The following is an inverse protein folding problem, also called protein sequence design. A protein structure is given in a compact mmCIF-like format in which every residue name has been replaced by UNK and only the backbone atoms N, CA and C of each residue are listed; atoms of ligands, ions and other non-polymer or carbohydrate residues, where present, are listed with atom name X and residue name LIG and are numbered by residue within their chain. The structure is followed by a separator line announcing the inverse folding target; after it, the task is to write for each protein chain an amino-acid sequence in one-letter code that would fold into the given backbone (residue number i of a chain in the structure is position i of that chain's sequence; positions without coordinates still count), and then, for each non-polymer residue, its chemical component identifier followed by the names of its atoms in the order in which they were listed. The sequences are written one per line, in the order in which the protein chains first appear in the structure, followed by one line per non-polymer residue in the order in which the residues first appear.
data_IF_407080959135
#
_entry.id   IF_407080959135
#
_cell.length_a   1.000
_cell.length_b   1.000
_cell.length_c   1.000
_cell.angle_alpha   90.00
_cell.angle_beta   90.00
_cell.angle_gamma   90.00
#
_symmetry.space_group_name_H-M   'P 1'
#
loop_
_entity.id
_entity.type
_entity.pdbx_description
1 polymer ?
#
# COMPACT_ATOMS: atom_id res chain seq x y z
N UNK A 1 -28.40 -2.34 -13.89
CA UNK A 1 -27.69 -1.37 -14.63
C UNK A 1 -26.15 -1.89 -14.47
N UNK A 2 -24.60 -1.75 -15.70
CA UNK A 2 -23.59 -2.19 -15.71
C UNK A 2 -22.85 -0.92 -15.55
N UNK A 3 -21.74 -1.36 -15.07
CA UNK A 3 -20.48 -0.11 -14.85
C UNK A 3 -20.17 0.04 -16.88
N UNK A 4 -19.70 1.31 -16.91
CA UNK A 4 -19.51 2.12 -18.15
C UNK A 4 -17.91 1.41 -18.58
N UNK A 5 -16.85 1.15 -17.93
CA UNK A 5 -15.69 1.28 -18.11
C UNK A 5 -15.07 0.61 -16.75
N UNK A 6 -14.11 -0.23 -16.41
CA UNK A 6 -13.38 -0.54 -15.30
C UNK A 6 -12.69 0.52 -14.85
N UNK A 7 -12.91 1.06 -13.58
CA UNK A 7 -12.66 2.39 -12.85
C UNK A 7 -11.12 1.99 -13.00
N UNK A 8 -10.40 3.26 -13.28
CA UNK A 8 -8.97 4.05 -13.23
C UNK A 8 -9.12 5.46 -12.69
N UNK A 9 -7.43 5.65 -12.67
CA UNK A 9 -7.34 7.10 -11.91
C UNK A 9 -7.78 8.05 -12.38
N UNK A 10 -8.19 8.20 -14.04
CA UNK A 10 -8.62 8.95 -14.73
C UNK A 10 -9.86 9.24 -14.71
N UNK A 11 -10.24 8.38 -14.27
CA UNK A 11 -12.34 8.46 -14.14
C UNK A 11 -12.22 8.95 -12.38
N UNK A 12 -11.11 8.91 -11.52
CA UNK A 12 -10.89 9.37 -10.28
C UNK A 12 -10.72 11.04 -10.45
N UNK A 13 -10.38 11.25 -11.64
CA UNK A 13 -9.87 12.31 -11.62
C UNK A 13 -11.14 13.70 -11.93
N UNK A 14 -11.69 12.61 -12.90
CA UNK A 14 -12.70 13.45 -13.71
C UNK A 14 -13.87 13.78 -12.65
N UNK A 15 -14.28 12.33 -11.97
CA UNK A 15 -15.51 12.24 -10.56
C UNK A 15 -14.70 13.60 -9.52
N UNK A 16 -13.69 13.53 -9.48
CA UNK A 16 -13.33 14.40 -8.24
C UNK A 16 -13.11 15.96 -8.20
N UNK A 17 -13.20 16.53 -9.37
CA UNK A 17 -13.68 17.76 -10.27
C UNK A 17 -15.33 18.30 -10.04
N UNK A 18 -16.26 17.15 -9.98
CA UNK A 18 -17.49 16.94 -10.09
C UNK A 18 -17.97 16.60 -9.13
N UNK A 19 -17.69 15.52 -8.15
CA UNK A 19 -18.25 15.02 -7.14
C UNK A 19 -19.26 16.26 -6.21
N UNK A 20 -19.81 15.43 -5.12
CA UNK A 20 -19.99 16.63 -3.86
C UNK A 20 -18.86 17.22 -3.35
N UNK A 21 -19.61 18.42 -3.21
CA UNK A 21 -18.28 18.88 -2.19
C UNK A 21 -18.90 19.19 -0.53
N UNK A 22 -17.33 18.98 -0.31
CA UNK A 22 -17.36 17.95 1.61
C UNK A 22 -16.26 18.70 2.06
N UNK A 23 -16.07 19.39 3.37
CA UNK A 23 -15.37 19.97 4.21
C UNK A 23 -14.51 18.29 4.93
N UNK A 24 -13.28 18.66 4.90
CA UNK A 24 -12.41 17.67 6.08
C UNK A 24 -13.03 17.43 6.88
N UNK A 25 -13.40 18.43 8.15
CA UNK A 25 -13.89 18.20 9.07
C UNK A 25 -15.11 16.99 8.71
N UNK A 26 -16.18 17.48 7.86
CA UNK A 26 -17.37 17.03 7.55
C UNK A 26 -16.86 15.21 6.93
N UNK A 27 -16.33 14.96 6.45
CA UNK A 27 -15.53 13.79 5.95
C UNK A 27 -14.55 12.96 7.33
N UNK A 28 -13.73 13.70 8.15
CA UNK A 28 -13.12 12.91 9.06
C UNK A 28 -13.63 12.94 10.53
N UNK A 29 -14.57 13.67 10.29
CA UNK A 29 -15.24 14.03 12.25
C UNK A 29 -17.05 13.33 12.01
N UNK A 30 -17.54 13.54 10.81
CA UNK A 30 -18.70 12.98 10.99
C UNK A 30 -19.33 11.64 10.05
N UNK A 31 -18.84 11.89 8.65
CA UNK A 31 -18.70 11.00 7.51
C UNK A 31 -18.07 9.67 7.59
N UNK A 32 -17.02 9.67 7.90
CA UNK A 32 -16.17 8.29 8.42
C UNK A 32 -17.13 7.60 9.87
N UNK A 33 -16.42 8.52 10.88
CA UNK A 33 -16.77 7.51 11.99
C UNK A 33 -18.65 7.53 12.25
N UNK A 34 -19.13 7.79 11.87
CA UNK A 34 -20.92 7.82 11.36
C UNK A 34 -21.15 6.69 11.20
N UNK A 35 -20.58 6.05 9.48
CA UNK A 35 -20.63 4.99 8.79
C UNK A 35 -20.19 3.56 9.49
N UNK A 36 -19.07 3.97 9.59
CA UNK A 36 -18.05 3.12 10.54
C UNK A 36 -18.99 2.82 11.58
N UNK A 37 -19.14 3.03 12.72
CA UNK A 37 -20.63 2.97 14.09
C UNK A 37 -21.43 2.38 13.10
N UNK A 38 -22.13 2.98 12.53
CA UNK A 38 -23.55 2.65 11.77
C UNK A 38 -23.08 1.11 11.21
N UNK A 39 -22.29 0.89 10.47
CA UNK A 39 -21.77 -0.98 10.50
C UNK A 39 -21.71 -1.79 11.00
N UNK A 40 -20.77 -1.17 11.70
CA UNK A 40 -20.34 -2.07 13.21
C UNK A 40 -21.49 -2.59 13.84
N UNK A 41 -22.33 -1.71 13.81
CA UNK A 41 -23.59 -2.29 14.72
C UNK A 41 -24.64 -3.24 14.00
N UNK A 42 -24.97 -2.43 12.07
CA UNK A 42 -25.71 -3.17 11.70
C UNK A 42 -25.70 -5.00 11.08
N UNK A 43 -24.04 -5.15 11.13
CA UNK A 43 -23.84 -6.22 10.76
C UNK A 43 -22.95 -6.90 12.28
N UNK A 44 -23.54 -6.28 13.67
CA UNK A 44 -23.14 -7.33 15.02
C UNK A 44 -21.69 -7.09 15.12
N UNK A 45 -20.69 -6.56 14.56
CA UNK A 45 -19.50 -6.73 14.49
C UNK A 45 -19.14 -6.60 15.64
N UNK A 46 -18.17 -7.90 16.19
CA UNK A 46 -17.52 -8.23 17.42
C UNK A 46 -16.33 -9.11 16.94
N UNK A 47 -14.98 -9.02 17.73
CA UNK A 47 -13.69 -9.99 17.71
C UNK A 47 -13.45 -10.43 18.40
N UNK A 48 -14.14 -10.59 19.83
CA UNK A 48 -14.07 -11.22 20.81
C UNK A 48 -12.75 -11.92 21.36
N UNK A 49 -11.45 -10.77 20.84
CA UNK A 49 -10.27 -11.11 21.23
C UNK A 49 -9.30 -11.50 20.66
N UNK A 50 -10.31 -12.58 19.26
CA UNK A 50 -9.02 -12.82 18.52
C UNK A 50 -8.34 -11.98 17.77
N UNK A 51 -7.11 -12.44 17.73
CA UNK A 51 -6.39 -12.15 16.34
C UNK A 51 -6.31 -12.13 15.14
N UNK A 52 -6.50 -13.87 15.16
CA UNK A 52 -6.94 -14.32 14.06
C UNK A 52 -8.35 -14.98 14.23
N UNK A 53 -9.57 -14.41 13.06
CA UNK A 53 -10.72 -15.10 13.33
C UNK A 53 -10.89 -16.03 13.08
N UNK A 54 -11.44 -17.10 13.53
CA UNK A 54 -11.92 -18.46 13.32
C UNK A 54 -13.82 -18.33 12.41
N UNK A 55 -14.43 -17.76 12.94
CA UNK A 55 -15.63 -17.26 12.85
C UNK A 55 -15.89 -16.47 11.40
N UNK A 56 -16.48 -18.30 10.32
CA UNK A 56 -16.31 -17.28 9.29
C UNK A 56 -17.74 -16.29 8.85
N UNK A 57 -18.78 -16.69 9.50
CA UNK A 57 -19.78 -15.87 9.49
C UNK A 57 -19.64 -14.11 10.04
N UNK A 58 -18.99 -13.92 10.91
CA UNK A 58 -18.11 -12.50 11.18
C UNK A 58 -17.08 -12.14 9.87
N UNK A 59 -16.54 -13.28 9.81
CA UNK A 59 -15.75 -12.52 8.25
C UNK A 59 -16.20 -12.50 7.34
N UNK A 60 -17.45 -12.69 7.10
CA UNK A 60 -18.05 -12.73 5.88
C UNK A 60 -18.75 -11.61 5.78
N UNK A 61 -18.95 -10.92 7.11
CA UNK A 61 -19.62 -9.66 7.78
C UNK A 61 -18.86 -8.86 8.26
N UNK A 62 -17.85 -8.48 8.13
CA UNK A 62 -16.90 -7.68 8.03
C UNK A 62 -16.71 -7.40 6.68
N UNK A 63 -16.47 -8.32 5.75
CA UNK A 63 -16.17 -7.82 4.17
C UNK A 63 -17.29 -7.28 3.84
N UNK A 64 -18.42 -7.66 3.84
CA UNK A 64 -19.79 -7.05 3.51
C UNK A 64 -19.87 -5.62 4.12
N UNK A 65 -19.33 -5.46 5.41
CA UNK A 65 -19.56 -3.95 5.58
C UNK A 65 -18.66 -3.30 5.47
N UNK A 66 -17.31 -3.88 5.00
CA UNK A 66 -15.50 -3.11 4.21
C UNK A 66 -16.07 -2.75 2.65
N UNK A 67 -17.18 -3.79 1.97
CA UNK A 67 -18.05 -3.45 0.81
C UNK A 67 -18.83 -2.17 0.88
N UNK A 68 -19.52 -1.96 1.56
CA UNK A 68 -20.54 -1.24 2.32
C UNK A 68 -19.76 0.15 2.60
N UNK A 69 -19.09 0.23 3.19
CA UNK A 69 -18.37 1.58 3.69
C UNK A 69 -17.80 2.37 2.48
N UNK A 70 -16.88 1.35 1.78
CA UNK A 70 -16.63 2.03 0.61
C UNK A 70 -17.21 2.60 -0.72
N UNK A 71 -18.50 1.51 -0.57
CA UNK A 71 -19.28 2.03 -1.96
C UNK A 71 -20.33 3.31 -1.09
N UNK A 72 -20.84 3.56 0.16
CA UNK A 72 -21.53 4.25 0.85
C UNK A 72 -21.15 5.47 0.94
N UNK A 73 -19.43 5.70 1.46
CA UNK A 73 -18.40 7.02 1.66
C UNK A 73 -18.17 7.34 0.39
N UNK A 74 -17.45 6.63 -0.54
CA UNK A 74 -16.87 6.87 -1.36
C UNK A 74 -14.74 7.39 -0.91
N UNK A 75 -14.68 8.24 -2.09
CA UNK A 75 -13.07 9.06 -1.38
C UNK A 75 -13.00 10.12 -1.29
N UNK A 76 -13.06 10.77 -0.30
CA UNK A 76 -12.69 11.90 -0.20
C UNK A 76 -10.96 12.73 -1.27
N UNK A 77 -11.26 13.69 -2.07
CA UNK A 77 -10.46 14.03 -2.67
C UNK A 77 -9.85 15.37 -2.19
N UNK A 78 -8.53 15.92 -1.23
CA UNK A 78 -8.00 16.76 -0.71
C UNK A 78 -7.76 17.87 -1.48
N UNK A 79 -7.32 17.98 -2.65
CA UNK A 79 -7.35 19.11 -3.42
C UNK A 79 -8.48 19.91 -4.30
N UNK A 80 -9.39 18.81 -4.25
CA UNK A 80 -10.68 19.44 -4.53
C UNK A 80 -12.11 19.91 -3.53
N UNK A 81 -11.78 18.98 -2.56
CA UNK A 81 -12.29 19.25 -1.29
C UNK A 81 -14.06 18.73 -1.93
N UNK A 82 -14.05 17.32 -2.49
CA UNK A 82 -14.99 16.89 -3.13
C UNK A 82 -15.06 14.94 -2.47
N UNK A 83 -15.74 14.54 -3.01
CA UNK A 83 -16.30 13.18 -3.34
C UNK A 83 -16.40 12.32 -4.36
N UNK A 84 -15.46 11.02 -4.21
CA UNK A 84 -15.68 10.58 -5.32
C UNK A 84 -16.34 8.77 -4.92
N UNK A 85 -17.49 8.70 -5.87
CA UNK A 85 -18.51 8.16 -5.59
C UNK A 85 -18.14 6.72 -6.44
N UNK A 86 -18.35 5.51 -6.19
CA UNK A 86 -18.17 4.05 -6.88
C UNK A 86 -19.78 3.99 -6.84
N UNK A 87 -19.74 3.19 -8.03
CA UNK A 87 -21.06 2.07 -8.06
C UNK A 87 -20.38 0.45 -7.56
N UNK A 88 -21.77 -0.13 -7.24
CA UNK A 88 -21.22 -1.44 -6.60
C UNK A 88 -20.41 -2.36 -7.75
N UNK A 89 -20.81 -2.53 -8.69
CA UNK A 89 -20.88 -3.09 -10.15
C UNK A 89 -19.08 -2.67 -10.59
N UNK A 90 -18.79 -1.11 -10.22
CA UNK A 90 -17.33 -1.12 -10.86
C UNK A 90 -16.63 -1.64 -9.47
N UNK A 91 -16.82 -1.68 -8.15
CA UNK A 91 -16.32 -2.48 -7.05
C UNK A 91 -16.00 -3.84 -7.72
N UNK A 92 -17.06 -4.04 -7.93
CA UNK A 92 -17.02 -6.11 -8.30
C UNK A 92 -16.17 -6.17 -9.77
N UNK A 93 -16.44 -5.28 -10.37
CA UNK A 93 -15.57 -5.42 -11.52
C UNK A 93 -13.53 -5.28 -11.23
N UNK A 94 -13.38 -4.31 -10.01
CA UNK A 94 -12.17 -4.53 -9.46
C UNK A 94 -11.70 -5.79 -8.60
N UNK A 95 -12.42 -5.80 -7.83
CA UNK A 95 -12.15 -6.96 -6.51
C UNK A 95 -12.48 -8.43 -7.68
N UNK A 96 -13.15 -8.86 -8.75
CA UNK A 96 -12.91 -10.19 -9.80
C UNK A 96 -12.09 -9.97 -10.48
N UNK A 97 -11.39 -9.10 -10.77
CA UNK A 97 -9.95 -9.11 -12.02
C UNK A 97 -9.17 -8.29 -11.56
N UNK A 98 -8.42 -8.52 -10.05
CA UNK A 98 -7.07 -8.47 -9.46
C UNK A 98 -6.32 -9.04 -9.81
N UNK A 99 -5.10 -8.91 -10.04
CA UNK A 99 -3.49 -9.69 -10.34
C UNK A 99 -3.17 -10.63 -9.44
N UNK A 100 -2.81 -11.72 -9.99
CA UNK A 100 -2.98 -13.23 -9.30
C UNK A 100 -1.31 -13.21 -8.40
N UNK A 101 -0.40 -13.11 -9.48
CA UNK A 101 0.82 -13.52 -8.91
C UNK A 101 1.59 -12.39 -9.75
N UNK A 102 2.82 -12.68 -9.14
CA UNK A 102 4.09 -11.77 -9.81
C UNK A 102 5.34 -11.63 -9.26
N UNK A 103 6.65 -11.11 -9.88
CA UNK A 103 8.32 -12.00 -9.78
C UNK A 103 8.59 -10.63 -8.93
N UNK A 104 9.04 -10.37 -8.10
CA UNK A 104 10.02 -9.32 -7.39
C UNK A 104 11.27 -9.68 -7.55
N UNK A 105 12.42 -8.34 -8.38
CA UNK A 105 13.18 -9.05 -8.44
C UNK A 105 14.02 -9.74 -9.89
N UNK A 106 14.95 -9.95 -10.12
CA UNK A 106 15.74 -10.34 -11.69
C UNK A 106 17.01 -11.59 -10.97
N UNK A 107 16.82 -12.18 -12.19
CA UNK A 107 18.08 -13.33 -12.05
C UNK A 107 17.99 -14.50 -10.96
N UNK A 108 19.08 -14.16 -10.52
CA UNK A 108 18.91 -16.31 -8.95
C UNK A 108 18.12 -15.33 -7.98
N UNK A 109 18.19 -14.14 -7.58
CA UNK A 109 17.53 -13.32 -6.77
C UNK A 109 16.11 -12.70 -7.15
N UNK A 110 15.33 -13.35 -7.86
CA UNK A 110 13.72 -13.16 -8.20
C UNK A 110 12.87 -14.20 -7.23
N UNK A 111 12.21 -13.49 -6.94
CA UNK A 111 10.74 -14.31 -5.90
C UNK A 111 9.44 -14.01 -6.65
N UNK A 112 9.17 -14.96 -6.77
CA UNK A 112 7.62 -15.35 -6.82
C UNK A 112 6.65 -14.72 -5.34
N UNK A 113 5.98 -13.93 -5.86
CA UNK A 113 4.76 -13.65 -4.79
C UNK A 113 3.36 -14.36 -5.24
N UNK A 114 2.51 -14.83 -4.33
CA UNK A 114 1.34 -15.68 -4.94
C UNK A 114 1.19 -15.72 -3.67
N UNK A 115 -0.77 -15.68 -3.78
CA UNK A 115 -1.53 -15.62 -2.25
C UNK A 115 -1.29 -17.08 -1.65
N UNK A 116 -1.38 -16.59 -0.33
CA UNK A 116 -1.16 -17.05 1.45
C UNK A 116 -2.61 -17.49 1.76
N UNK A 117 -3.40 -18.84 2.20
CA UNK A 117 -4.48 -18.61 3.05
C UNK A 117 -4.20 -18.46 4.52
N UNK A 118 -4.98 -18.14 5.25
CA UNK A 118 -4.90 -18.81 6.95
C UNK A 118 -4.44 -20.02 7.28
N UNK A 119 -3.25 -19.89 7.98
CA UNK A 119 -2.79 -21.11 8.35
C UNK A 119 -1.96 -21.70 7.52
N UNK A 120 -2.09 -20.84 6.64
CA UNK A 120 -0.23 -21.38 4.91
C UNK A 120 0.38 -21.97 5.38
N UNK A 121 1.10 -23.64 5.15
CA UNK A 121 2.16 -23.44 5.60
C UNK A 121 3.04 -22.87 4.90
N UNK A 122 3.09 -22.45 3.43
CA UNK A 122 4.50 -21.48 2.56
C UNK A 122 4.55 -20.24 3.79
N UNK A 123 5.74 -20.29 3.28
CA UNK A 123 6.61 -18.96 4.84
C UNK A 123 5.57 -17.53 3.71
N UNK A 124 5.83 -16.70 4.42
CA UNK A 124 5.59 -15.48 3.30
C UNK A 124 6.91 -14.51 3.16
N UNK A 125 6.68 -13.94 1.89
CA UNK A 125 7.96 -13.15 1.28
C UNK A 125 8.07 -12.18 2.75
N UNK A 126 9.77 -12.15 2.47
CA UNK A 126 10.34 -11.20 3.86
C UNK A 126 11.14 -10.21 3.33
N UNK A 127 10.11 -8.92 3.11
CA UNK A 127 10.74 -7.50 2.63
C UNK A 127 11.46 -7.13 3.64
N UNK A 128 12.69 -6.95 3.86
CA UNK A 128 13.32 -6.14 5.03
C UNK A 128 14.01 -4.95 4.80
N UNK A 129 14.38 -3.82 5.34
CA UNK A 129 15.06 -2.55 5.42
C UNK A 129 14.77 -1.47 6.22
N UNK A 130 15.28 -0.50 6.15
CA UNK A 130 14.43 0.59 7.11
C UNK A 130 12.92 0.79 7.30
N UNK A 131 12.52 1.08 5.88
CA UNK A 131 11.14 0.48 6.24
C UNK A 131 10.76 2.03 6.39
N UNK A 132 11.06 2.79 5.04
CA UNK A 132 11.09 4.36 4.98
C UNK A 132 11.55 5.13 6.29
N UNK A 133 12.25 4.42 7.35
CA UNK A 133 13.64 5.31 8.43
C UNK A 133 14.17 6.46 7.52
N UNK A 134 14.48 7.35 8.20
CA UNK A 134 15.74 8.44 7.73
C UNK A 134 17.08 7.47 7.95
N UNK A 135 17.64 7.45 7.41
CA UNK A 135 19.01 7.21 7.21
C UNK A 135 20.28 7.91 6.60
N UNK A 136 21.17 8.26 7.28
CA UNK A 136 22.45 8.71 7.16
C UNK A 136 23.46 8.99 6.12
N UNK A 137 23.74 10.02 5.13
CA UNK A 137 23.87 9.36 3.38
C UNK A 137 25.05 8.29 3.85
N UNK A 138 25.90 9.18 4.74
CA UNK A 138 27.65 7.65 5.24
C UNK A 138 27.58 6.74 4.99
N UNK A 139 25.95 6.15 5.45
CA UNK A 139 26.14 4.19 6.05
C UNK A 139 24.76 4.39 5.79
N UNK A 140 24.18 4.69 4.11
CA UNK A 140 22.92 4.32 3.69
C UNK A 140 23.06 2.84 2.64
N UNK A 141 24.37 2.73 2.13
CA UNK A 141 24.52 1.82 1.60
C UNK A 141 25.24 0.32 2.90
N UNK A 142 25.79 0.85 3.41
CA UNK A 142 25.98 -0.29 4.73
C UNK A 142 24.68 -1.00 5.33
N UNK A 143 23.81 0.04 5.80
CA UNK A 143 22.70 -0.17 6.54
C UNK A 143 21.84 -0.79 5.24
N UNK A 144 21.92 -0.55 4.32
CA UNK A 144 20.81 -1.99 3.26
C UNK A 144 21.74 -2.93 3.42
N UNK A 145 22.79 -3.32 2.87
CA UNK A 145 23.77 -4.25 2.82
C UNK A 145 23.41 -5.28 4.04
N UNK A 146 23.02 -4.22 5.30
CA UNK A 146 22.61 -5.46 6.49
C UNK A 146 21.44 -6.85 6.25
N UNK A 147 20.55 -5.92 5.60
CA UNK A 147 19.13 -6.79 5.05
C UNK A 147 19.39 -7.70 3.91
N UNK A 148 20.47 -6.80 3.26
CA UNK A 148 21.00 -7.80 1.72
C UNK A 148 21.51 -9.16 2.21
N UNK A 149 22.66 -9.16 3.34
CA UNK A 149 23.45 -10.33 3.76
C UNK A 149 22.55 -11.72 4.43
N UNK A 150 21.11 -11.06 4.91
CA UNK A 150 20.59 -11.99 5.56
C UNK A 150 19.68 -12.85 4.55
N UNK A 151 20.31 -13.80 4.78
CA UNK A 151 19.16 -14.74 3.82
C UNK A 151 17.96 -15.21 3.78
N UNK A 152 17.31 -14.92 5.19
CA UNK A 152 15.87 -13.78 5.42
C UNK A 152 15.38 -13.40 4.97
N UNK A 153 15.75 -12.42 4.09
CA UNK A 153 15.10 -11.36 3.24
C UNK A 153 15.32 -11.81 1.96
N UNK A 154 13.86 -11.83 1.17
CA UNK A 154 13.84 -11.74 0.12
C UNK A 154 13.94 -10.66 -1.08
N UNK A 155 13.48 -9.41 -0.33
CA UNK A 155 13.30 -8.49 -0.81
C UNK A 155 13.82 -7.26 -0.17
N UNK A 156 13.76 -5.58 -0.73
CA UNK A 156 14.11 -4.89 0.00
C UNK A 156 13.33 -3.80 0.57
N UNK A 157 12.77 -3.21 1.50
CA UNK A 157 12.29 -2.32 1.49
C UNK A 157 12.64 -1.03 2.07
N UNK A 158 13.15 0.53 1.11
CA UNK A 158 13.91 1.04 1.42
C UNK A 158 13.71 2.12 2.17
N UNK A 159 14.84 2.82 2.90
CA UNK A 159 15.37 3.91 3.82
C UNK A 159 15.42 5.15 2.81
N UNK A 160 15.04 6.24 3.64
CA UNK A 160 15.10 7.62 3.25
C UNK A 160 16.32 8.44 3.19
N UNK A 161 16.77 9.01 2.16
CA UNK A 161 18.29 9.19 2.40
C UNK A 161 17.74 10.44 3.23
N UNK A 162 18.74 11.05 4.53
CA UNK A 162 18.62 12.31 5.42
C UNK A 162 19.10 13.60 4.16
N UNK A 163 20.12 13.23 3.57
CA UNK A 163 21.08 14.00 2.76
C UNK A 163 21.50 13.35 1.22
N UNK A 164 21.79 13.85 0.01
CA UNK A 164 22.54 13.88 -1.01
C UNK A 164 22.96 14.79 -1.47
N UNK A 165 24.39 14.17 -1.62
CA UNK A 165 25.75 15.12 -1.49
C UNK A 165 25.41 16.23 -0.43
N UNK A 166 25.40 15.71 0.70
CA UNK A 166 25.40 16.65 1.78
C UNK A 166 24.30 17.46 1.95
N UNK A 167 23.02 17.59 0.70
CA UNK A 167 21.77 18.66 1.17
C UNK A 167 20.57 17.66 1.04
N UNK A 168 19.86 18.41 1.91
CA UNK A 168 18.77 17.43 2.28
C UNK A 168 17.79 17.58 0.65
N UNK A 169 17.33 16.53 0.29
CA UNK A 169 16.30 16.23 -0.51
C UNK A 169 14.70 17.15 -0.33
N UNK A 170 14.94 18.09 -0.40
CA UNK A 170 13.58 19.01 -0.11
C UNK A 170 12.90 19.08 -1.55
N UNK A 171 11.62 18.44 -0.88
CA UNK A 171 10.34 18.38 -2.04
C UNK A 171 10.32 19.45 -3.13
N UNK A 172 10.57 19.27 -4.37
CA UNK A 172 9.97 19.83 -5.66
C UNK A 172 11.49 20.70 -5.73
N UNK A 173 12.65 20.22 -5.32
CA UNK A 173 13.77 20.88 -5.56
C UNK A 173 14.50 19.69 -6.77
N UNK A 174 15.56 20.29 -6.88
CA UNK A 174 16.69 19.07 -7.86
C UNK A 174 17.26 18.06 -6.96
N UNK A 175 17.41 18.27 -5.67
CA UNK A 175 17.89 17.46 -4.67
C UNK A 175 17.23 16.16 -4.65
N UNK A 176 15.57 16.87 -4.47
CA UNK A 176 14.72 15.52 -4.43
C UNK A 176 14.77 14.61 -5.88
N UNK A 177 14.55 15.14 -6.90
CA UNK A 177 14.91 13.96 -8.04
C UNK A 177 15.99 13.12 -8.17
N UNK A 178 17.23 13.95 -7.46
CA UNK A 178 18.66 13.36 -7.48
C UNK A 178 18.35 12.17 -6.68
N UNK A 179 17.67 12.64 -5.32
CA UNK A 179 17.68 11.21 -4.40
C UNK A 179 17.03 9.74 -4.79
N UNK A 180 15.25 10.45 -5.11
CA UNK A 180 14.95 9.13 -5.70
C UNK A 180 15.46 8.44 -6.40
N UNK A 181 16.47 8.72 -7.39
CA UNK A 181 17.30 8.21 -8.38
C UNK A 181 18.38 7.52 -7.61
N UNK A 182 18.78 8.42 -6.47
CA UNK A 182 20.28 7.61 -6.43
C UNK A 182 19.78 6.39 -5.25
N UNK A 183 18.79 6.23 -4.14
CA UNK A 183 17.99 5.41 -3.45
C UNK A 183 18.45 4.14 -3.89
N UNK A 184 17.64 3.77 -5.00
CA UNK A 184 17.84 2.81 -5.58
C UNK A 184 18.57 2.41 -6.81
N UNK A 185 19.63 3.17 -6.46
CA UNK A 185 21.14 2.98 -7.22
C UNK A 185 21.83 2.46 -5.95
N UNK A 186 21.69 3.16 -5.16
CA UNK A 186 22.90 2.44 -4.31
C UNK A 186 22.14 1.56 -3.11
N UNK A 187 20.73 1.13 -2.96
CA UNK A 187 20.51 -0.29 -2.40
C UNK A 187 20.92 -1.32 -3.22
N UNK A 188 20.80 -1.18 -4.56
CA UNK A 188 20.97 -2.24 -5.79
C UNK A 188 22.64 -2.67 -5.52
N UNK A 189 22.93 -1.33 -5.66
CA UNK A 189 24.89 -1.63 -5.20
C UNK A 189 25.13 -2.23 -4.04
N UNK A 190 24.37 -2.13 -2.65
CA UNK A 190 24.58 -2.78 -1.46
C UNK A 190 24.59 -4.40 -2.14
N UNK A 191 22.94 -4.62 -2.65
CA UNK A 191 22.62 -6.04 -2.51
C UNK A 191 23.60 -6.15 -3.72
N UNK A 192 24.30 -6.24 -4.81
CA UNK A 192 25.25 -6.41 -5.31
C UNK A 192 26.45 -6.80 -4.82
N UNK A 193 27.16 -6.02 -4.08
CA UNK A 193 28.11 -6.32 -2.51
C UNK A 193 27.54 -7.59 -1.95
N UNK A 194 26.39 -7.57 -1.51
CA UNK A 194 26.08 -8.91 -0.67
C UNK A 194 25.74 -10.15 -1.62
N UNK A 195 26.57 -9.84 -2.87
CA UNK A 195 26.51 -11.09 -3.62
C UNK A 195 24.82 -11.50 -4.34
N UNK A 196 23.96 -10.07 -4.33
CA UNK A 196 22.43 -10.33 -4.75
C UNK A 196 22.00 -9.61 -5.79
N UNK A 197 22.92 -9.50 -6.62
CA UNK A 197 22.56 -7.88 -7.31
C UNK A 197 21.22 -7.66 -7.99
N UNK A 198 19.95 -9.19 -8.38
CA UNK A 198 19.02 -9.07 -8.29
C UNK A 198 17.95 -8.78 -7.67
N UNK A 199 18.23 -8.46 -6.29
CA UNK A 199 16.81 -8.07 -5.56
C UNK A 199 16.19 -7.59 -5.64
N UNK A 200 15.06 -7.57 -5.56
CA UNK A 200 13.90 -6.53 -5.72
C UNK A 200 13.48 -5.36 -4.59
N UNK A 201 13.37 -4.43 -5.18
CA UNK A 201 13.01 -3.09 -4.18
C UNK A 201 11.68 -2.56 -4.28
#
# INVERSE_FOLDING_TARGET
MTFRKSFDCYDFYDRAKVGEKCTLDDWDLMKIPMKAMELKQKYGLDFKGEFIPTDKDMMEKLFKAGFEMLLECGIYCTDTHRIVKYTEDEIWDAINNVQKEFVLGTGRDAVNVRKRSVGDKAKPIVQGGPTGSPISEDVFMPVHMSYALEKEVDTIVNGVMTTVRGKAPIPKSPYEVLAAKTETRLIKNACAMAGRPGMGV
#
